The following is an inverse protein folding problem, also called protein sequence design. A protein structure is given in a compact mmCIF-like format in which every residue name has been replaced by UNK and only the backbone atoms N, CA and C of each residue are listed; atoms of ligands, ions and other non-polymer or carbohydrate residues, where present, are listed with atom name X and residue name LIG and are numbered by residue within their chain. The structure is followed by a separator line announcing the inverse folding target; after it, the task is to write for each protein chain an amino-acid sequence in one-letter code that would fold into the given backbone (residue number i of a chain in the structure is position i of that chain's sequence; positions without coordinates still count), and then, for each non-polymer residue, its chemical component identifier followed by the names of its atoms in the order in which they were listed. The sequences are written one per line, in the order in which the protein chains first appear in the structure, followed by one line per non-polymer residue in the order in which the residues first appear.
data_IF_800505127128
#
_entry.id   IF_800505127128
#
_cell.length_a   1.000
_cell.length_b   1.000
_cell.length_c   1.000
_cell.angle_alpha   90.00
_cell.angle_beta   90.00
_cell.angle_gamma   90.00
#
_symmetry.space_group_name_H-M   'P 1'
#
loop_
_entity.id
_entity.type
_entity.pdbx_description
1 polymer ?
#
# COMPACT_ATOMS: atom_id res chain seq x y z
N UNK A 1 -2.24 -26.11 19.64
CA UNK A 1 -0.90 -26.60 19.11
C UNK A 1 0.31 -25.82 19.35
N UNK A 2 0.87 -25.98 20.40
CA UNK A 2 2.41 -25.45 20.36
C UNK A 2 3.36 -26.24 20.05
N UNK A 3 3.60 -26.47 18.60
CA UNK A 3 4.89 -27.30 18.06
C UNK A 3 5.19 -25.98 16.64
N UNK A 4 6.15 -25.90 17.34
CA UNK A 4 7.32 -25.49 16.00
C UNK A 4 8.12 -26.49 14.96
N UNK A 5 7.99 -25.52 13.64
CA UNK A 5 9.27 -26.54 12.81
C UNK A 5 10.59 -25.83 12.89
N UNK A 6 11.38 -27.01 12.68
CA UNK A 6 12.84 -26.56 13.17
C UNK A 6 13.30 -26.74 11.33
N UNK A 7 12.80 -27.68 10.95
CA UNK A 7 13.68 -28.83 9.56
C UNK A 7 12.70 -28.96 8.71
N UNK A 8 12.90 -29.09 7.68
CA UNK A 8 12.71 -30.17 6.26
C UNK A 8 13.58 -30.74 5.66
N UNK A 9 13.40 -32.39 5.45
CA UNK A 9 14.41 -33.25 4.81
C UNK A 9 13.59 -33.72 3.67
N UNK A 10 14.16 -33.93 2.65
CA UNK A 10 13.57 -34.55 1.46
C UNK A 10 13.81 -36.48 2.09
N UNK A 11 13.39 -37.46 2.18
CA UNK A 11 13.61 -38.54 2.48
C UNK A 11 12.62 -39.57 1.72
N UNK A 12 13.67 -40.21 0.64
CA UNK A 12 13.05 -41.35 0.07
C UNK A 12 12.22 -40.80 -1.22
N UNK A 13 10.93 -41.22 -0.96
CA UNK A 13 9.30 -40.92 -1.84
C UNK A 13 8.63 -39.68 -1.06
N UNK A 14 9.16 -39.03 0.07
CA UNK A 14 8.04 -37.91 1.06
C UNK A 14 9.53 -37.20 1.69
N UNK A 15 8.98 -36.39 2.64
CA UNK A 15 9.26 -35.67 3.54
C UNK A 15 9.74 -36.01 4.83
N UNK A 16 10.57 -35.37 5.70
CA UNK A 16 10.71 -35.84 7.20
C UNK A 16 11.07 -34.20 7.86
N UNK A 17 9.88 -34.43 8.55
CA UNK A 17 10.42 -32.92 9.48
C UNK A 17 10.11 -32.88 10.61
N UNK A 18 11.22 -31.98 11.20
CA UNK A 18 11.60 -31.97 12.83
C UNK A 18 11.21 -30.79 13.08
N UNK A 19 10.35 -30.91 14.13
CA UNK A 19 9.52 -30.30 15.33
C UNK A 19 9.72 -30.47 16.47
N UNK A 20 9.36 -29.35 17.20
CA UNK A 20 9.75 -29.15 18.88
C UNK A 20 8.78 -30.77 19.68
N UNK A 21 8.06 -31.13 19.23
CA UNK A 21 7.49 -32.58 19.96
C UNK A 21 7.76 -33.98 19.11
N UNK A 22 8.80 -33.90 18.08
CA UNK A 22 9.60 -35.08 17.81
C UNK A 22 9.66 -34.76 15.92
N UNK A 23 10.24 -35.98 15.42
CA UNK A 23 10.18 -36.19 14.06
C UNK A 23 8.79 -36.90 13.25
N UNK A 24 8.54 -36.16 12.61
CA UNK A 24 7.15 -36.92 11.56
C UNK A 24 7.81 -37.24 9.98
N UNK A 25 7.31 -38.29 9.54
CA UNK A 25 7.33 -38.53 8.60
C UNK A 25 6.13 -38.72 7.66
N UNK A 26 5.99 -37.66 6.14
CA UNK A 26 5.04 -37.53 5.27
C UNK A 26 5.18 -38.23 3.62
N UNK A 27 4.45 -38.39 2.98
CA UNK A 27 4.45 -38.34 1.46
C UNK A 27 3.95 -37.63 1.02
N UNK A 28 3.83 -36.10 1.34
CA UNK A 28 3.09 -35.10 0.73
C UNK A 28 3.72 -33.95 1.61
N UNK A 29 4.07 -32.83 1.82
CA UNK A 29 4.27 -31.38 2.69
C UNK A 29 3.67 -30.20 2.05
N UNK A 30 2.29 -29.76 2.99
CA UNK A 30 2.10 -28.39 2.54
C UNK A 30 2.47 -27.10 3.44
N UNK A 31 3.61 -26.38 2.67
CA UNK A 31 3.78 -25.14 3.41
C UNK A 31 2.99 -24.32 3.19
N UNK A 32 2.10 -23.36 4.30
CA UNK A 32 1.15 -22.57 5.01
C UNK A 32 1.83 -21.97 5.67
N UNK A 33 2.86 -21.18 5.81
CA UNK A 33 3.73 -20.47 6.80
C UNK A 33 3.22 -19.29 6.78
N UNK A 34 2.93 -18.87 5.05
CA UNK A 34 2.20 -16.96 5.37
C UNK A 34 3.67 -16.68 4.66
N UNK A 35 3.65 -15.39 4.84
CA UNK A 35 4.43 -14.07 4.39
C UNK A 35 5.00 -13.30 5.68
N UNK A 36 5.81 -12.07 5.32
CA UNK A 36 6.53 -11.46 5.89
C UNK A 36 6.13 -10.19 6.27
N UNK A 37 4.31 -10.09 6.03
CA UNK A 37 3.76 -9.24 6.39
C UNK A 37 3.59 -8.22 7.56
N UNK A 38 3.82 -9.56 8.88
CA UNK A 38 3.48 -9.10 9.94
C UNK A 38 4.04 -9.78 11.35
N UNK A 39 5.61 -9.31 10.76
CA UNK A 39 6.54 -9.93 12.09
C UNK A 39 6.40 -9.94 13.30
N UNK A 40 5.69 -9.19 13.99
CA UNK A 40 5.24 -9.12 15.15
C UNK A 40 3.91 -10.44 15.67
N UNK A 41 3.24 -10.80 14.60
CA UNK A 41 2.40 -11.93 14.89
C UNK A 41 2.89 -12.59 14.51
N UNK A 42 4.47 -13.30 14.57
CA UNK A 42 5.10 -14.16 14.05
C UNK A 42 5.58 -15.06 12.31
N UNK A 43 5.18 -13.58 11.64
CA UNK A 43 5.35 -13.91 10.09
C UNK A 43 7.14 -14.09 10.31
N UNK A 44 7.49 -15.21 9.49
CA UNK A 44 8.94 -15.26 9.14
C UNK A 44 9.10 -15.45 7.50
N UNK A 45 10.62 -15.98 7.22
CA UNK A 45 10.87 -15.79 6.29
C UNK A 45 11.10 -17.37 6.07
N UNK A 46 10.80 -18.02 7.01
CA UNK A 46 10.88 -20.04 6.81
C UNK A 46 10.68 -20.52 5.73
N UNK A 47 9.55 -20.59 4.78
CA UNK A 47 8.78 -20.73 3.61
C UNK A 47 9.95 -20.15 2.82
N UNK A 48 10.40 -19.41 2.66
CA UNK A 48 11.12 -18.40 1.67
C UNK A 48 12.08 -19.71 1.54
N UNK A 49 12.85 -19.52 2.86
CA UNK A 49 14.16 -20.61 2.93
C UNK A 49 13.95 -21.80 2.60
N UNK A 50 13.06 -22.41 3.20
CA UNK A 50 12.71 -23.73 2.74
C UNK A 50 12.45 -23.57 0.80
N UNK A 51 11.71 -22.99 0.15
CA UNK A 51 11.77 -23.15 -1.10
C UNK A 51 13.29 -22.97 -1.70
N UNK A 52 14.02 -22.64 -1.08
CA UNK A 52 15.52 -22.47 -1.79
C UNK A 52 16.15 -23.45 -1.26
N UNK A 53 15.90 -24.10 -0.24
CA UNK A 53 16.65 -25.48 -0.18
C UNK A 53 16.25 -26.81 -0.89
N UNK A 54 14.70 -26.54 -1.31
CA UNK A 54 14.66 -27.04 -2.68
C UNK A 54 14.59 -26.63 -4.08
N UNK A 55 15.29 -25.54 -4.34
CA UNK A 55 16.38 -25.43 -5.37
C UNK A 55 14.97 -24.80 -6.35
N UNK A 56 13.81 -24.43 -5.57
CA UNK A 56 13.06 -23.22 -5.85
C UNK A 56 13.59 -21.68 -5.97
N UNK A 57 13.32 -20.74 -7.52
CA UNK A 57 13.53 -19.73 -7.39
C UNK A 57 13.02 -18.85 -6.47
N UNK A 58 13.34 -18.21 -5.43
CA UNK A 58 12.78 -17.44 -5.02
C UNK A 58 13.07 -16.01 -5.17
N UNK A 59 11.78 -15.17 -5.97
CA UNK A 59 12.05 -13.50 -6.15
C UNK A 59 12.18 -12.29 -5.59
N UNK A 60 12.49 -11.12 -5.39
CA UNK A 60 12.80 -10.86 -4.26
C UNK A 60 11.39 -9.88 -3.60
N UNK A 61 11.12 -10.06 -2.87
CA UNK A 61 10.34 -9.83 -1.52
C UNK A 61 9.93 -8.35 -1.78
N UNK A 62 8.74 -7.50 -1.51
CA UNK A 62 8.86 -6.28 -1.99
C UNK A 62 7.36 -6.47 -1.11
N UNK A 63 7.23 -5.11 -0.26
CA UNK A 63 6.13 -4.69 0.52
C UNK A 63 5.18 -3.78 -0.68
N UNK A 64 3.90 -4.61 -0.54
CA UNK A 64 2.77 -4.33 -1.45
C UNK A 64 1.22 -4.16 -0.06
N UNK A 65 0.45 -3.33 -1.09
CA UNK A 65 -0.66 -2.55 0.16
C UNK A 65 -0.30 -1.96 1.43
N UNK A 66 0.95 -1.13 1.30
CA UNK A 66 1.55 -0.20 2.33
C UNK A 66 0.81 1.05 2.14
N UNK A 67 1.39 2.10 3.19
CA UNK A 67 1.15 3.38 2.70
C UNK A 67 2.27 4.32 2.29
N UNK A 68 2.50 5.19 1.83
CA UNK A 68 3.27 5.81 1.63
C UNK A 68 4.04 6.82 2.68
N UNK A 69 5.34 6.41 2.92
CA UNK A 69 6.15 7.64 3.83
C UNK A 69 6.72 8.78 3.18
N UNK A 70 6.50 10.33 3.81
CA UNK A 70 7.08 11.16 3.29
C UNK A 70 8.20 11.55 3.47
N UNK A 71 9.16 12.48 2.71
CA UNK A 71 9.95 13.59 2.97
C UNK A 71 9.81 13.99 3.85
N UNK A 72 10.58 14.42 4.79
CA UNK A 72 10.13 14.87 6.04
C UNK A 72 9.69 16.50 5.98
N UNK A 73 10.27 17.36 4.69
CA UNK A 73 9.82 18.74 4.23
C UNK A 73 8.03 18.99 3.65
N UNK A 74 7.56 17.50 2.91
CA UNK A 74 6.38 17.38 2.48
C UNK A 74 4.96 17.01 3.31
N UNK A 75 6.21 15.86 4.60
CA UNK A 75 5.53 15.83 5.88
C UNK A 75 5.40 16.71 6.74
N UNK A 76 5.72 18.27 6.74
CA UNK A 76 5.49 18.75 7.68
C UNK A 76 4.52 19.92 7.30
N UNK A 77 4.73 20.05 5.89
CA UNK A 77 3.50 20.24 4.93
C UNK A 77 2.33 20.18 5.09
N UNK A 78 2.37 18.66 5.04
CA UNK A 78 0.84 17.80 4.63
C UNK A 78 0.43 17.60 7.09
N UNK A 79 1.10 17.41 7.27
CA UNK A 79 0.44 17.81 8.97
C UNK A 79 -0.53 18.05 9.10
N UNK A 80 -0.76 19.62 9.09
CA UNK A 80 -2.09 19.74 9.27
C UNK A 80 -3.25 19.43 9.07
N UNK A 81 -3.41 18.51 8.10
CA UNK A 81 -4.14 17.75 6.82
C UNK A 81 -4.03 16.55 7.36
N UNK A 82 -3.80 15.95 8.67
CA UNK A 82 -3.87 14.64 9.17
C UNK A 82 -4.97 14.35 9.29
N UNK A 83 -5.52 13.25 8.91
CA UNK A 83 -6.50 12.79 9.02
C UNK A 83 -7.68 12.95 7.99
N UNK A 84 -7.27 14.12 6.73
CA UNK A 84 -8.12 14.43 5.94
C UNK A 84 -8.21 12.88 4.60
N UNK A 85 -9.14 13.25 4.29
CA UNK A 85 -9.71 11.83 3.23
C UNK A 85 -10.77 12.47 2.00
N UNK A 86 -9.70 12.52 1.10
CA UNK A 86 -10.30 13.25 -0.54
C UNK A 86 -10.19 11.78 -1.72
N UNK A 87 -11.24 11.63 -2.35
CA UNK A 87 -11.50 10.87 -3.73
C UNK A 87 -10.30 11.48 -4.25
N UNK A 88 -9.63 11.05 -5.04
CA UNK A 88 -8.39 10.84 -5.45
C UNK A 88 -8.11 9.96 -6.91
N UNK A 89 -7.26 10.25 -8.13
CA UNK A 89 -7.15 9.32 -9.32
C UNK A 89 -5.33 9.34 -8.95
N UNK A 90 -5.19 8.34 -8.35
CA UNK A 90 -3.68 8.04 -8.19
C UNK A 90 -2.94 6.56 -9.03
N UNK A 91 -2.05 7.36 -9.34
CA UNK A 91 -1.45 6.75 -10.65
C UNK A 91 0.18 6.22 -10.86
N UNK A 92 0.30 5.04 -11.08
CA UNK A 92 2.15 4.88 -11.04
C UNK A 92 2.29 4.00 -12.29
N UNK A 93 3.48 4.32 -13.36
CA UNK A 93 3.32 3.85 -14.53
C UNK A 93 2.31 4.15 -15.54
N UNK A 94 1.44 3.00 -15.54
CA UNK A 94 0.10 2.17 -16.47
C UNK A 94 -1.13 2.28 -15.78
N UNK A 95 -1.22 2.38 -14.18
CA UNK A 95 -1.44 1.92 -13.44
C UNK A 95 -2.94 3.29 -12.50
N UNK A 96 -3.71 2.75 -12.76
CA UNK A 96 -4.82 4.13 -12.09
C UNK A 96 -5.60 3.42 -10.89
N UNK A 97 -6.06 4.28 -9.70
CA UNK A 97 -6.44 3.64 -8.98
C UNK A 97 -7.29 5.22 -8.52
N UNK A 98 -8.88 5.15 -8.51
CA UNK A 98 -9.27 5.97 -8.00
C UNK A 98 -10.56 5.96 -6.82
N UNK A 99 -10.08 5.81 -6.06
CA UNK A 99 -10.26 5.55 -4.36
C UNK A 99 -9.93 6.93 -3.56
N UNK A 100 -10.77 6.57 -2.28
CA UNK A 100 -9.71 7.59 -1.18
C UNK A 100 -8.38 7.61 -0.96
N UNK A 101 -7.80 8.71 -0.89
CA UNK A 101 -6.27 8.66 -0.23
C UNK A 101 -6.60 9.76 1.12
N UNK A 102 -5.80 9.07 2.21
CA UNK A 102 -5.85 9.77 3.37
C UNK A 102 -4.76 10.08 4.00
N UNK A 103 -4.43 11.34 4.59
CA UNK A 103 -3.44 12.20 4.59
C UNK A 103 -2.78 11.51 6.17
N UNK A 104 -1.84 10.89 6.60
CA UNK A 104 -1.74 11.12 7.84
C UNK A 104 -0.71 11.39 8.49
N UNK A 105 -0.26 11.59 9.66
CA UNK A 105 0.83 11.73 10.41
C UNK A 105 2.42 11.05 9.38
N UNK A 106 2.57 10.12 8.79
CA UNK A 106 3.78 9.42 8.67
C UNK A 106 3.55 9.85 7.14
N UNK A 107 2.68 10.01 6.50
CA UNK A 107 2.39 10.24 5.06
C UNK A 107 0.93 9.90 4.49
N UNK A 108 1.20 8.90 3.36
CA UNK A 108 -0.09 9.29 2.52
C UNK A 108 -0.72 7.55 2.79
N UNK A 109 -1.92 7.38 3.33
CA UNK A 109 -2.71 6.22 3.27
C UNK A 109 -4.04 6.06 2.45
N UNK A 110 -4.63 4.89 2.70
CA UNK A 110 -6.05 4.91 2.25
C UNK A 110 -6.00 3.80 1.03
N UNK A 111 -7.12 3.61 0.36
CA UNK A 111 -7.54 2.56 -0.57
C UNK A 111 -6.52 2.92 -1.87
N UNK A 112 -6.32 4.02 -2.25
CA UNK A 112 -5.67 4.52 -3.50
C UNK A 112 -4.19 4.20 -3.35
N UNK A 113 -3.67 5.03 -2.36
CA UNK A 113 -2.50 4.86 -1.93
C UNK A 113 -2.04 3.48 -1.91
N UNK A 114 -2.65 2.29 -0.77
CA UNK A 114 -2.13 1.43 -0.39
C UNK A 114 -2.36 0.34 -1.97
N UNK A 115 -3.15 1.10 -3.35
CA UNK A 115 -3.66 -0.53 -4.09
C UNK A 115 -2.14 0.51 -5.58
N UNK A 116 -1.91 1.26 -5.12
CA UNK A 116 -1.02 2.25 -6.26
C UNK A 116 0.79 1.27 -5.93
N UNK A 117 0.50 1.42 -4.25
CA UNK A 117 2.03 1.16 -3.84
C UNK A 117 2.54 -0.34 -4.28
N UNK A 118 1.64 -1.55 -4.47
CA UNK A 118 2.06 -2.05 -5.27
C UNK A 118 2.80 -2.87 -6.47
N UNK A 119 2.43 -1.21 -7.44
CA UNK A 119 3.11 -0.48 -8.61
C UNK A 119 4.57 -0.16 -8.73
N UNK A 120 4.47 0.79 -7.43
CA UNK A 120 5.62 1.33 -7.40
C UNK A 120 6.53 0.95 -6.81
N UNK A 121 8.02 1.66 -7.52
CA UNK A 121 9.43 0.92 -6.43
C UNK A 121 10.08 2.92 -6.45
N UNK A 122 11.10 2.24 -5.86
CA UNK A 122 11.57 3.70 -5.20
C UNK A 122 12.46 4.04 -6.48
N UNK A 123 11.92 5.84 -6.54
CA UNK A 123 12.67 6.15 -7.69
C UNK A 123 11.46 6.72 -8.90
N UNK A 124 10.36 5.63 -8.54
CA UNK A 124 9.23 5.82 -9.63
C UNK A 124 8.43 7.26 -9.29
N UNK A 125 8.12 8.17 -10.27
CA UNK A 125 7.03 8.79 -10.04
C UNK A 125 5.60 8.54 -9.42
N UNK A 126 4.83 9.27 -8.64
CA UNK A 126 3.57 8.76 -8.47
C UNK A 126 2.88 10.02 -8.33
N UNK A 127 1.70 10.05 -9.37
CA UNK A 127 0.98 11.29 -9.59
C UNK A 127 -0.26 10.85 -8.84
N UNK A 128 -0.81 12.39 -8.60
CA UNK A 128 -2.15 12.30 -8.02
C UNK A 128 -3.31 13.36 -8.32
N UNK A 129 -3.86 13.22 -8.92
CA UNK A 129 -5.18 13.91 -9.21
C UNK A 129 -5.86 14.34 -8.27
N UNK A 130 -6.42 15.28 -7.61
CA UNK A 130 -6.69 15.77 -6.07
C UNK A 130 -8.23 15.90 -6.64
N UNK A 131 -8.84 16.24 -8.01
CA UNK A 131 -10.05 16.82 -8.52
C UNK A 131 -10.55 15.55 -9.59
N UNK A 132 -10.46 14.14 -9.48
CA UNK A 132 -10.69 13.70 -10.77
C UNK A 132 -11.99 13.36 -11.16
N UNK A 133 -13.20 14.06 -10.43
CA UNK A 133 -14.52 13.89 -11.09
C UNK A 133 -14.84 15.61 -11.94
N UNK A 134 -13.61 16.58 -12.23
CA UNK A 134 -13.80 17.67 -13.15
C UNK A 134 -12.37 17.41 -13.89
N UNK A 135 -13.32 18.28 -15.21
CA UNK A 135 -12.14 18.69 -16.11
C UNK A 135 -11.78 20.78 -15.64
N UNK A 136 -10.51 19.78 -14.77
CA UNK A 136 -10.03 21.45 -14.26
C UNK A 136 -9.72 22.37 -15.28
N UNK A 137 -8.92 22.15 -16.50
CA UNK A 137 -8.54 22.92 -17.65
C UNK A 137 -10.33 23.54 -18.51
N UNK A 138 -11.33 22.58 -18.71
CA UNK A 138 -12.55 23.51 -19.10
C UNK A 138 -12.80 23.97 -18.04
N UNK A 139 -13.52 24.23 -17.05
CA UNK A 139 -13.81 24.52 -15.45
C UNK A 139 -12.88 26.33 -15.13
N UNK A 140 -10.96 26.20 -15.53
CA UNK A 140 -10.54 27.48 -15.68
C UNK A 140 -11.30 28.45 -16.71
N UNK A 141 -10.82 27.89 -18.05
CA UNK A 141 -11.37 28.12 -19.33
C UNK A 141 -12.98 29.17 -18.88
N UNK A 142 -13.87 28.37 -18.93
CA UNK A 142 -14.94 28.64 -18.29
C UNK A 142 -14.95 29.81 -17.13
N UNK A 143 -14.23 29.97 -16.31
CA UNK A 143 -14.09 30.59 -15.47
C UNK A 143 -13.49 32.26 -15.65
N UNK A 144 -12.50 31.84 -16.69
CA UNK A 144 -12.07 32.83 -16.80
C UNK A 144 -12.62 33.70 -18.19
N UNK A 145 -13.41 33.23 -19.07
CA UNK A 145 -14.76 34.31 -19.67
C UNK A 145 -15.53 34.41 -18.63
N UNK A 146 -16.15 34.11 -17.46
CA UNK A 146 -17.30 34.53 -16.62
C UNK A 146 -17.11 35.66 -15.94
N UNK A 147 -15.83 35.16 -15.16
CA UNK A 147 -15.32 36.11 -13.85
C UNK A 147 -13.50 35.94 -14.12
N UNK A 148 -13.04 37.06 -15.52
CA UNK A 148 -12.21 37.65 -15.61
C UNK A 148 -10.74 37.92 -14.21
N UNK A 149 -11.33 38.17 -13.14
CA UNK A 149 -10.71 38.66 -12.10
C UNK A 149 -10.75 37.08 -10.74
N UNK A 150 -11.51 36.25 -11.13
CA UNK A 150 -10.95 34.94 -10.48
C UNK A 150 -9.61 34.69 -10.67
N UNK A 151 -9.18 34.18 -9.25
CA UNK A 151 -7.45 33.41 -9.40
C UNK A 151 -7.75 31.71 -8.92
N UNK A 152 -6.52 31.78 -9.32
CA UNK A 152 -6.83 30.07 -9.04
C UNK A 152 -7.38 29.38 -7.14
N UNK A 153 -6.34 29.82 -6.76
CA UNK A 153 -6.47 30.00 -5.47
C UNK A 153 -8.29 30.24 -5.15
N UNK A 154 -9.03 30.90 -5.26
CA UNK A 154 -10.28 30.85 -4.91
C UNK A 154 -10.91 30.07 -6.31
N UNK A 155 -10.85 29.21 -7.03
CA UNK A 155 -10.98 27.94 -7.93
C UNK A 155 -11.07 26.83 -7.20
N UNK A 156 -9.78 26.74 -6.76
CA UNK A 156 -9.46 25.67 -5.84
C UNK A 156 -9.85 25.31 -4.69
N UNK A 157 -10.31 26.59 -3.79
CA UNK A 157 -10.54 26.70 -2.78
C UNK A 157 -12.44 25.77 -2.78
N UNK A 158 -13.22 26.51 -3.98
CA UNK A 158 -14.53 25.68 -4.52
C UNK A 158 -14.48 24.48 -4.01
N UNK A 159 -13.33 23.19 -4.52
CA UNK A 159 -13.36 22.39 -4.74
C UNK A 159 -12.56 21.22 -3.36
N UNK A 160 -11.61 21.58 -2.59
CA UNK A 160 -10.64 21.41 -2.27
C UNK A 160 -10.97 22.03 -0.80
N UNK A 161 -11.90 23.18 -0.84
CA UNK A 161 -11.80 23.62 1.18
C UNK A 161 -12.25 22.34 2.37
N UNK A 162 -11.89 22.11 3.16
CA UNK A 162 -11.49 21.17 4.40
C UNK A 162 -13.32 20.84 4.19
N UNK A 163 -14.58 22.08 4.23
CA UNK A 163 -15.76 21.73 4.45
C UNK A 163 -16.39 20.64 3.31
N UNK A 164 -15.89 21.09 2.04
CA UNK A 164 -16.28 19.78 1.16
C UNK A 164 -15.69 18.64 1.04
N UNK A 165 -14.12 18.46 1.48
CA UNK A 165 -13.48 17.02 1.35
C UNK A 165 -13.99 16.06 3.27
N UNK A 166 -15.04 15.88 2.53
CA UNK A 166 -15.97 14.72 3.62
C UNK A 166 -15.50 14.80 5.11
N UNK A 167 -16.34 14.01 5.47
CA UNK A 167 -16.61 14.04 6.94
C UNK A 167 -15.63 13.28 7.01
N UNK A 168 -14.96 12.94 8.84
CA UNK A 168 -13.95 12.36 9.11
C UNK A 168 -14.35 11.11 9.08
N UNK A 169 -13.92 10.08 8.12
CA UNK A 169 -13.77 8.44 8.57
C UNK A 169 -13.84 8.15 9.61
N UNK A 170 -14.96 7.40 10.60
CA UNK A 170 -14.57 7.12 11.95
C UNK A 170 -13.86 6.28 12.12
N UNK A 171 -12.75 6.14 12.70
CA UNK A 171 -12.36 4.61 13.16
C UNK A 171 -13.10 3.35 13.37
N UNK A 172 -12.81 2.47 12.83
CA UNK A 172 -13.41 1.36 13.38
C UNK A 172 -12.88 1.05 14.59
#
# INVERSE_FOLDING_TARGET
MNTSVSGVQASGSGYTVKTSAGTLKCQSLVVATGGLSIPTMGATGFGYELAKQFGLTVLPTRAGLVPFTLHPELKQQLAPLAGVSCPVDASCHKQHFREPMLVTHRGLSGPAMLQVSSYWQPGDELHINLLPAQSVQDDLFALRKQKPQSTMAQYLNQHLSLIHISEPTRPY
#
